data_IF_207979447480
#
_entry.id   IF_207979447480
#
_cell.length_a   1.000
_cell.length_b   1.000
_cell.length_c   1.000
_cell.angle_alpha   90.00
_cell.angle_beta   90.00
_cell.angle_gamma   90.00
#
_symmetry.space_group_name_H-M   'P 1'
#
loop_
_entity.id
_entity.type
_entity.pdbx_description
1 polymer ?
#
# COMPACT_ATOMS: atom_id res chain seq x y z
N UNK A 1 -3.22 3.59 18.37
CA UNK A 1 -3.19 4.90 17.64
C UNK A 1 -3.12 3.46 15.76
N UNK A 2 -4.02 3.89 14.87
CA UNK A 2 -4.27 3.48 13.29
C UNK A 2 -3.29 4.85 12.72
N UNK A 3 -1.96 3.50 11.87
CA UNK A 3 -1.10 4.77 11.06
C UNK A 3 -1.63 4.10 10.34
N UNK A 4 -2.67 5.41 9.21
CA UNK A 4 -3.13 5.38 8.16
C UNK A 4 -2.66 5.94 6.69
N UNK A 5 -2.31 5.11 5.52
CA UNK A 5 -1.70 5.49 4.76
C UNK A 5 0.05 5.42 4.51
N UNK A 6 0.18 5.29 3.15
CA UNK A 6 1.75 5.83 2.80
C UNK A 6 2.56 4.19 2.83
N UNK A 7 2.07 3.11 3.22
CA UNK A 7 2.44 2.11 3.09
C UNK A 7 2.75 1.32 1.64
N UNK A 8 3.92 1.20 1.09
CA UNK A 8 4.17 0.34 0.04
C UNK A 8 4.89 -0.91 0.18
N UNK A 9 5.84 -1.13 1.41
CA UNK A 9 6.52 -2.01 1.45
C UNK A 9 6.19 -2.74 2.78
N UNK A 10 7.26 -3.68 3.01
CA UNK A 10 6.88 -4.30 4.42
C UNK A 10 7.53 -3.46 5.56
N UNK A 11 8.65 -3.17 5.15
CA UNK A 11 9.57 -2.02 5.75
C UNK A 11 8.71 -0.57 6.01
N UNK A 12 7.73 -0.39 5.61
CA UNK A 12 6.65 0.57 6.02
C UNK A 12 5.68 0.48 7.21
N UNK A 13 5.86 -0.64 7.07
CA UNK A 13 4.45 -1.51 8.10
C UNK A 13 5.49 -1.18 9.50
N UNK A 14 6.80 -1.82 9.34
CA UNK A 14 8.04 -1.90 10.42
C UNK A 14 7.74 -0.20 11.07
N UNK A 15 8.31 0.75 10.13
CA UNK A 15 8.66 2.05 10.70
C UNK A 15 7.04 2.97 10.90
N UNK A 16 6.25 2.57 10.60
CA UNK A 16 4.59 2.98 11.22
C UNK A 16 4.58 1.89 12.44
N UNK A 17 5.16 0.72 12.67
CA UNK A 17 4.72 0.69 14.35
C UNK A 17 5.56 1.07 15.26
N UNK A 18 7.24 0.95 15.00
CA UNK A 18 8.10 1.33 15.29
C UNK A 18 8.22 3.26 15.79
N UNK A 19 6.91 4.08 14.83
CA UNK A 19 6.60 5.42 15.32
C UNK A 19 5.42 5.31 16.06
N UNK A 20 5.24 4.22 16.64
CA UNK A 20 3.75 4.44 17.74
C UNK A 20 2.01 4.22 17.47
N UNK A 21 2.55 3.38 16.15
CA UNK A 21 1.09 2.69 15.95
C UNK A 21 0.87 1.62 16.24
N UNK A 22 -0.21 1.29 16.79
CA UNK A 22 -0.42 0.07 17.38
C UNK A 22 -1.12 -1.26 16.24
N UNK A 23 -1.50 -0.39 15.16
CA UNK A 23 -1.92 -1.00 13.79
C UNK A 23 -1.78 -0.79 12.29
N UNK A 24 -2.14 -0.97 11.34
CA UNK A 24 -1.55 -0.10 10.07
C UNK A 24 -3.02 -0.35 9.32
N UNK A 25 -3.23 0.86 8.79
CA UNK A 25 -4.41 0.27 7.44
C UNK A 25 -3.50 0.45 6.09
N UNK A 26 -4.18 -0.72 5.60
CA UNK A 26 -3.40 -0.81 4.42
C UNK A 26 -4.71 -0.33 2.83
N UNK A 27 -4.60 -0.15 1.93
CA UNK A 27 -5.34 -0.04 0.57
C UNK A 27 -4.64 -0.80 -0.35
N UNK A 28 -3.82 0.16 -1.07
CA UNK A 28 -3.00 -0.44 -2.45
C UNK A 28 -2.37 -1.37 -2.28
N UNK A 29 -1.74 -1.69 -1.26
CA UNK A 29 -1.19 -3.00 -1.40
C UNK A 29 -2.13 -4.32 -1.18
N UNK A 30 -3.27 -4.45 -1.13
CA UNK A 30 -3.82 -5.14 -1.37
C UNK A 30 -5.15 -4.85 -2.46
N UNK A 31 -4.95 -3.98 -3.68
CA UNK A 31 -6.14 -3.70 -4.17
C UNK A 31 -5.43 -4.28 -5.63
N UNK A 32 -4.28 -5.30 -5.76
CA UNK A 32 -3.81 -6.33 -6.66
C UNK A 32 -4.17 -7.38 -6.42
N UNK A 33 -4.85 -7.83 -5.39
CA UNK A 33 -5.17 -9.32 -4.84
C UNK A 33 -6.32 -9.78 -5.53
N UNK A 34 -6.35 -11.20 -5.35
CA UNK A 34 -7.71 -11.56 -6.45
C UNK A 34 -8.74 -11.27 -5.76
N UNK A 35 -8.49 -11.34 -4.30
CA UNK A 35 -10.31 -11.06 -3.79
C UNK A 35 -10.48 -9.58 -3.80
N UNK A 36 -9.87 -8.77 -4.41
CA UNK A 36 -9.83 -7.04 -4.45
C UNK A 36 -11.03 -7.39 -5.43
N UNK A 37 -12.20 -6.55 -5.18
CA UNK A 37 -13.23 -6.50 -5.84
C UNK A 37 -12.99 -5.39 -7.26
N UNK A 38 -11.97 -5.00 -8.00
CA UNK A 38 -12.12 -4.66 -9.10
C UNK A 38 -11.81 -5.68 -9.99
N UNK A 39 -11.94 -5.33 -11.60
CA UNK A 39 -11.43 -6.42 -12.64
C UNK A 39 -10.22 -6.84 -12.85
N UNK A 40 -10.37 -7.80 -13.58
CA UNK A 40 -9.21 -8.94 -13.87
C UNK A 40 -8.88 -7.97 -15.17
N UNK A 41 -8.02 -7.20 -15.00
CA UNK A 41 -7.30 -6.64 -17.04
C UNK A 41 -6.16 -7.08 -17.55
N UNK A 42 -6.00 -7.27 -18.56
CA UNK A 42 -4.91 -7.77 -19.19
C UNK A 42 -3.97 -6.28 -20.25
N UNK A 43 -3.08 -5.52 -19.79
CA UNK A 43 -2.71 -4.98 -20.40
C UNK A 43 -0.98 -5.31 -21.01
N UNK A 44 -0.65 -5.20 -21.45
CA UNK A 44 0.77 -5.41 -22.40
C UNK A 44 1.46 -7.37 -21.81
N UNK A 45 0.54 -7.76 -21.89
CA UNK A 45 0.94 -9.13 -21.55
C UNK A 45 1.02 -9.58 -19.77
N UNK A 46 0.55 -8.57 -19.34
CA UNK A 46 0.29 -8.24 -17.73
C UNK A 46 -1.05 -8.32 -16.80
N UNK A 47 -1.16 -9.08 -15.61
CA UNK A 47 -2.38 -9.31 -15.14
C UNK A 47 -2.21 -7.51 -14.42
N UNK A 48 -3.35 -7.30 -14.71
CA UNK A 48 -3.39 -6.06 -13.64
C UNK A 48 -4.98 -6.16 -13.00
N UNK A 49 -5.32 -5.41 -11.90
CA UNK A 49 -6.71 -5.18 -11.35
C UNK A 49 -7.12 -3.82 -11.21
N UNK A 50 -7.97 -3.25 -11.65
CA UNK A 50 -8.87 -2.33 -11.95
C UNK A 50 -8.98 -1.46 -10.22
N UNK A 51 -9.02 -0.60 -10.25
CA UNK A 51 -8.13 0.26 -8.77
C UNK A 51 -9.27 1.72 -9.10
N UNK A 52 -10.08 1.82 -7.93
CA UNK A 52 -10.66 3.29 -7.84
C UNK A 52 -10.41 3.68 -6.24
N UNK A 53 -9.83 5.36 -6.50
CA UNK A 53 -10.31 5.41 -4.67
C UNK A 53 -11.48 5.72 -4.54
N UNK A 54 -11.84 5.81 -3.31
CA UNK A 54 -13.19 6.03 -2.68
C UNK A 54 -13.59 7.41 -2.68
N UNK A 55 -12.50 8.32 -3.18
CA UNK A 55 -12.91 10.00 -4.03
C UNK A 55 -13.44 9.83 -4.98
N UNK A 56 -13.12 9.04 -5.89
CA UNK A 56 -13.19 8.80 -7.24
C UNK A 56 -14.46 9.28 -7.84
N UNK A 57 -15.04 9.60 -9.14
CA UNK A 57 -16.11 9.79 -9.57
C UNK A 57 -16.72 8.41 -9.54
N UNK A 58 -16.52 7.49 -9.99
CA UNK A 58 -17.22 6.26 -10.27
C UNK A 58 -17.37 5.20 -8.57
N UNK A 59 -16.14 5.65 -7.75
CA UNK A 59 -16.73 5.30 -6.81
C UNK A 59 -17.76 6.05 -5.66
N UNK A 60 -17.90 7.36 -6.29
CA UNK A 60 -19.20 8.06 -5.97
C UNK A 60 -20.58 7.76 -6.29
N UNK A 61 -20.66 7.71 -7.73
CA UNK A 61 -21.83 7.06 -8.38
C UNK A 61 -22.03 5.81 -7.57
N UNK A 62 -21.26 4.92 -6.80
CA UNK A 62 -21.46 3.98 -6.65
C UNK A 62 -21.74 3.27 -5.04
N UNK A 63 -21.96 4.57 -4.58
CA UNK A 63 -22.55 4.91 -3.23
C UNK A 63 -21.71 5.68 -2.46
N UNK A 64 -20.17 5.92 -2.56
CA UNK A 64 -19.53 6.39 -1.80
C UNK A 64 -19.05 7.88 -1.48
N UNK A 65 -20.32 8.79 -1.92
CA UNK A 65 -20.32 10.14 -2.16
C UNK A 65 -20.76 11.16 -0.49
N UNK A 66 -21.73 10.02 -0.10
CA UNK A 66 -21.89 9.93 1.43
C UNK A 66 -20.66 10.67 2.15
N UNK A 67 -19.24 9.79 2.27
CA UNK A 67 -18.68 9.60 2.78
C UNK A 67 -17.88 11.22 2.80
N UNK A 68 -18.06 11.97 1.34
CA UNK A 68 -17.49 13.09 1.41
C UNK A 68 -18.84 13.98 1.33
N UNK A 69 -19.05 14.31 1.79
CA UNK A 69 -20.37 15.17 2.29
C UNK A 69 -21.40 15.15 1.23
N UNK A 70 -21.52 14.45 -0.22
CA UNK A 70 -22.10 14.75 -1.24
C UNK A 70 -22.87 13.88 -1.48
N UNK A 71 -23.86 13.15 -0.49
CA UNK A 71 -24.74 12.46 -0.64
C UNK A 71 -25.93 13.23 -0.69
N UNK A 72 -26.33 14.74 -0.60
CA UNK A 72 -27.57 15.22 -1.42
C UNK A 72 -27.20 15.80 -2.90
N UNK A 73 -26.11 15.11 -3.67
CA UNK A 73 -25.69 15.54 -4.87
C UNK A 73 -26.14 14.55 -5.84
N UNK A 74 -27.30 14.73 -6.68
CA UNK A 74 -27.93 13.89 -7.61
C UNK A 74 -27.46 13.91 -9.22
N UNK A 75 -26.87 15.16 -9.49
CA UNK A 75 -26.01 15.55 -10.39
C UNK A 75 -24.29 15.33 -10.36
N UNK A 76 -24.24 14.12 -11.15
CA UNK A 76 -22.88 13.73 -11.67
C UNK A 76 -21.80 14.76 -11.54
N UNK A 77 -21.93 15.78 -12.55
CA UNK A 77 -20.84 16.94 -12.81
C UNK A 77 -21.06 17.74 -11.43
N UNK A 78 -21.15 18.07 -11.33
CA UNK A 78 -21.57 18.50 -9.34
C UNK A 78 -20.64 17.99 -8.22
N UNK A 79 -20.45 16.44 -8.27
CA UNK A 79 -19.38 15.90 -7.29
C UNK A 79 -18.09 16.66 -7.57
N UNK A 80 -17.37 17.02 -6.50
CA UNK A 80 -16.40 16.89 -6.21
C UNK A 80 -14.85 15.86 -6.16
N UNK A 81 -14.16 15.33 -7.00
CA UNK A 81 -13.62 14.17 -6.91
C UNK A 81 -12.76 13.94 -5.98
N UNK A 82 -12.12 13.89 -4.90
CA UNK A 82 -10.81 13.30 -4.33
C UNK A 82 -9.75 12.15 -4.92
N UNK A 83 -10.64 11.33 -5.78
CA UNK A 83 -9.54 10.59 -5.60
C UNK A 83 -9.72 9.70 -7.31
N UNK A 84 -8.68 9.11 -7.77
CA UNK A 84 -8.74 8.84 -8.74
C UNK A 84 -8.61 7.43 -9.35
N UNK A 85 -9.17 6.71 -10.60
CA UNK A 85 -9.49 5.56 -11.26
C UNK A 85 -8.10 5.24 -11.68
N UNK A 86 -8.03 4.06 -11.80
CA UNK A 86 -6.39 3.82 -12.54
C UNK A 86 -6.63 1.81 -12.31
N UNK A 87 -5.65 1.53 -12.58
CA UNK A 87 -5.12 -0.27 -12.76
C UNK A 87 -4.00 -0.42 -11.72
N UNK A 88 -4.02 -1.09 -11.19
CA UNK A 88 -2.64 -2.00 -10.12
C UNK A 88 -2.32 -3.20 -10.35
N UNK A 89 -0.94 -3.53 -10.51
CA UNK A 89 -0.36 -5.01 -10.68
C UNK A 89 -1.10 -6.31 -10.32
N UNK A 90 -1.68 -7.00 -10.67
CA UNK A 90 -2.23 -8.40 -9.87
C UNK A 90 -0.81 -8.53 -8.63
N UNK A 91 -1.14 -9.08 -7.38
CA UNK A 91 -0.96 -9.87 -6.76
C UNK A 91 -1.00 -10.85 -6.18
N UNK A 92 -1.48 -12.15 -6.73
CA UNK A 92 -1.72 -13.28 -6.15
C UNK A 92 -3.01 -13.26 -5.42
N UNK A 93 -2.80 -13.75 -4.51
CA UNK A 93 -4.00 -13.88 -2.70
C UNK A 93 -3.74 -12.92 -1.97
N UNK A 94 -4.55 -12.39 -1.29
CA UNK A 94 -4.32 -11.76 0.03
C UNK A 94 -3.49 -12.10 0.88
N UNK A 95 -3.83 -13.89 1.35
CA UNK A 95 -3.07 -14.79 2.08
C UNK A 95 -1.51 -14.66 1.94
N UNK A 96 -1.27 -14.63 0.03
CA UNK A 96 0.74 -14.42 0.01
C UNK A 96 0.80 -12.71 0.75
N UNK A 97 -0.07 -11.54 0.21
CA UNK A 97 0.93 -10.35 0.69
C UNK A 97 0.52 -10.51 1.85
N UNK A 98 -0.29 -10.85 2.76
CA UNK A 98 -0.27 -10.89 3.94
C UNK A 98 0.98 -11.37 4.86
N UNK A 99 1.56 -12.73 3.99
CA UNK A 99 1.95 -13.93 4.53
C UNK A 99 3.74 -12.84 4.19
N UNK A 100 4.20 -12.07 3.30
CA UNK A 100 4.97 -11.19 2.78
C UNK A 100 5.20 -10.49 3.79
N UNK A 101 3.86 -9.27 4.20
CA UNK A 101 3.75 -8.27 4.89
C UNK A 101 4.57 -8.65 6.52
N UNK A 102 4.05 -9.77 7.02
CA UNK A 102 4.64 -10.24 8.29
C UNK A 102 6.18 -10.82 8.48
N UNK A 103 6.49 -11.19 7.21
CA UNK A 103 7.51 -12.05 7.36
C UNK A 103 8.76 -10.97 7.13
N UNK A 104 8.31 -9.74 6.41
CA UNK A 104 9.09 -8.13 6.35
C UNK A 104 9.09 -7.95 8.19
N UNK A 105 7.61 -7.92 8.56
CA UNK A 105 7.42 -7.24 10.15
C UNK A 105 8.39 -8.04 11.17
N UNK A 106 8.05 -9.25 11.12
CA UNK A 106 9.73 -10.29 11.61
C UNK A 106 10.75 -10.13 11.85
N UNK A 107 11.27 -9.69 10.55
CA UNK A 107 12.44 -9.02 9.98
C UNK A 107 12.83 -7.94 11.07
N UNK A 108 12.03 -7.05 10.81
CA UNK A 108 12.31 -5.71 11.39
C UNK A 108 11.86 -5.67 12.90
N UNK A 109 11.53 -6.56 13.28
CA UNK A 109 11.60 -6.31 14.70
C UNK A 109 12.59 -7.43 15.10
N UNK A 110 13.33 -8.24 14.72
CA UNK A 110 14.53 -9.02 14.79
C UNK A 110 15.85 -8.06 14.43
N UNK A 111 15.77 -6.86 14.24
CA UNK A 111 16.76 -5.82 13.86
C UNK A 111 17.25 -5.02 14.85
N UNK A 112 15.54 -4.47 15.48
CA UNK A 112 15.36 -4.13 16.56
C UNK A 112 15.40 -4.76 17.76
N UNK A 113 15.26 -5.92 18.11
CA UNK A 113 15.31 -6.83 19.10
C UNK A 113 14.11 -6.98 19.95
N UNK A 114 12.53 -6.27 19.26
CA UNK A 114 11.33 -6.46 19.73
C UNK A 114 10.62 -7.08 19.37
N UNK A 115 10.32 -8.07 20.97
CA UNK A 115 9.50 -9.35 20.94
C UNK A 115 7.95 -9.19 20.90
N UNK A 116 7.48 -7.98 20.97
CA UNK A 116 6.02 -7.44 20.63
C UNK A 116 6.24 -6.08 20.14
N UNK A 117 4.43 -5.74 19.15
CA UNK A 117 4.53 -4.77 18.66
C UNK A 117 4.52 -3.30 19.58
N UNK A 118 4.23 -3.49 20.61
CA UNK A 118 4.59 -2.69 21.84
C UNK A 118 6.04 -2.17 21.89
N UNK A 119 7.12 -3.43 22.22
CA UNK A 119 8.07 -3.27 22.09
C UNK A 119 8.66 -2.15 20.99
N UNK A 120 8.19 -2.51 19.91
CA UNK A 120 8.60 -1.55 18.91
C UNK A 120 8.47 -0.30 18.86
N UNK A 121 8.06 0.41 20.37
CA UNK A 121 8.19 1.63 20.21
C UNK A 121 9.64 2.54 20.77
N UNK A 122 10.10 1.57 21.11
CA UNK A 122 11.59 1.55 21.79
C UNK A 122 12.68 1.71 20.99
N UNK A 123 12.06 1.87 19.72
CA UNK A 123 12.97 1.71 18.38
C UNK A 123 13.85 3.55 18.31
N UNK A 124 14.77 3.15 17.68
CA UNK A 124 15.46 4.68 17.34
C UNK A 124 15.53 5.20 16.01
N UNK A 125 15.09 6.34 15.74
CA UNK A 125 14.92 6.73 14.30
C UNK A 125 16.35 7.45 13.44
N UNK A 126 17.15 6.94 12.42
CA UNK A 126 17.47 7.99 12.09
C UNK A 126 17.54 8.48 10.70
N UNK A 127 17.84 9.40 10.57
CA UNK A 127 17.21 10.35 9.51
C UNK A 127 18.36 9.78 8.33
N UNK A 128 18.11 9.77 7.39
CA UNK A 128 18.94 9.86 5.98
C UNK A 128 18.12 10.64 4.69
N UNK A 129 19.55 10.74 4.31
CA UNK A 129 18.90 11.43 2.51
C UNK A 129 18.74 10.60 1.30
N UNK A 130 18.10 11.35 0.60
CA UNK A 130 17.33 10.44 -0.80
C UNK A 130 18.95 9.89 -1.07
N UNK A 131 20.01 10.00 -1.44
CA UNK A 131 21.32 9.66 -1.46
C UNK A 131 21.54 8.24 -0.91
N UNK A 132 21.30 8.01 0.28
CA UNK A 132 21.18 7.45 1.22
C UNK A 132 19.95 6.06 0.76
N UNK A 133 18.84 6.54 0.76
CA UNK A 133 17.48 5.74 0.13
C UNK A 133 18.19 4.90 -0.71
N UNK A 134 18.40 5.43 -2.06
CA UNK A 134 18.98 4.93 -3.19
C UNK A 134 20.08 3.47 -2.82
N UNK A 135 21.22 4.36 -1.68
CA UNK A 135 22.01 3.36 -1.60
C UNK A 135 21.58 2.38 -0.85
N UNK A 136 20.81 2.51 -0.17
CA UNK A 136 19.97 1.52 0.57
C UNK A 136 19.64 0.22 -0.49
N UNK A 137 19.09 0.74 -1.44
CA UNK A 137 17.99 -0.15 -2.93
C UNK A 137 19.04 -0.72 -3.18
N UNK A 138 18.53 -1.71 -4.09
CA UNK A 138 19.09 -2.02 -5.92
C UNK A 138 19.37 -1.15 -6.38
N UNK A 139 20.77 -0.99 -6.61
CA UNK A 139 21.10 0.06 -7.61
C UNK A 139 21.91 -0.27 -8.35
N UNK A 140 22.78 0.04 -9.43
CA UNK A 140 23.45 -0.39 -10.76
C UNK A 140 23.29 -1.63 -11.04
N UNK A 141 22.10 -2.18 -10.90
CA UNK A 141 21.65 -3.45 -11.54
C UNK A 141 20.67 -3.53 -12.36
N UNK A 142 20.34 -4.37 -13.36
CA UNK A 142 19.03 -4.22 -13.95
C UNK A 142 18.21 -5.23 -13.50
N UNK A 143 17.50 -5.19 -12.69
CA UNK A 143 16.20 -6.18 -12.25
C UNK A 143 15.65 -7.34 -13.04
N UNK A 144 16.13 -8.47 -13.03
CA UNK A 144 15.68 -10.00 -13.99
C UNK A 144 14.45 -10.62 -13.21
N UNK A 145 14.26 -10.94 -12.04
CA UNK A 145 13.41 -11.21 -11.50
C UNK A 145 12.53 -10.21 -10.76
N UNK A 146 11.32 -9.95 -10.51
CA UNK A 146 11.06 -9.00 -9.04
C UNK A 146 10.99 -9.89 -7.72
N UNK A 147 11.23 -9.00 -6.42
CA UNK A 147 10.32 -9.53 -5.39
C UNK A 147 9.17 -8.66 -4.96
N UNK A 148 8.98 -9.11 -3.69
CA UNK A 148 7.76 -8.46 -3.41
C UNK A 148 8.03 -6.96 -2.31
N UNK A 149 9.39 -6.60 -2.38
CA UNK A 149 9.74 -5.25 -2.14
C UNK A 149 10.16 -4.08 -3.43
N UNK A 150 10.59 -5.00 -3.82
CA UNK A 150 11.67 -4.75 -5.36
C UNK A 150 11.15 -4.78 -6.94
N UNK A 151 10.62 -4.24 -7.43
CA UNK A 151 10.08 -4.36 -8.76
C UNK A 151 10.58 -3.73 -9.48
N UNK A 152 10.04 -3.82 -10.65
CA UNK A 152 10.65 -2.93 -12.21
C UNK A 152 10.13 -1.72 -12.49
N UNK A 153 10.77 -0.43 -12.41
CA UNK A 153 10.04 0.68 -12.82
C UNK A 153 9.29 0.56 -14.05
N UNK A 154 7.65 1.46 -14.08
CA UNK A 154 6.73 0.93 -14.92
C UNK A 154 6.80 2.09 -15.85
#
# INVERSE_FOLDING_TARGET
MIADGGLRYSGDVVKALAAGGSSVMIGSLVAGTEESPGDTIIFNGRKFKSYRGMGSLEAMENGSKDRYFQAGTKDVKKLVPEGIAGRVPYKGTVQEVIYQLIGGLRSGMGYIGAGTVEGMHDAKFTRITNAGVLESHPHDITITSEAPNYSRPQ
#
